data_IF_158144547216
#
_entry.id   IF_158144547216
#
_cell.length_a   1.000
_cell.length_b   1.000
_cell.length_c   1.000
_cell.angle_alpha   90.00
_cell.angle_beta   90.00
_cell.angle_gamma   90.00
#
_symmetry.space_group_name_H-M   'P 1'
#
loop_
_entity.id
_entity.type
_entity.pdbx_description
1 polymer ?
#
# COMPACT_ATOMS: atom_id res chain seq x y z
N UNK A 1 4.38 -14.74 12.91
CA UNK A 1 3.27 -15.46 12.54
C UNK A 1 2.00 -14.03 12.73
N UNK A 2 1.33 -13.67 11.27
CA UNK A 2 0.70 -13.02 11.19
C UNK A 2 -0.68 -12.82 12.22
N UNK A 3 -1.04 -12.09 13.19
CA UNK A 3 -2.58 -12.43 13.82
C UNK A 3 -3.50 -12.12 13.22
N UNK A 4 -3.92 -12.65 12.21
CA UNK A 4 -5.75 -12.31 11.17
C UNK A 4 -6.40 -13.06 12.21
N UNK A 5 -7.57 -12.20 12.63
CA UNK A 5 -8.85 -12.54 13.06
C UNK A 5 -9.36 -13.77 12.17
N UNK A 6 -10.22 -15.05 13.17
CA UNK A 6 -10.82 -15.75 13.13
C UNK A 6 -11.66 -15.11 12.13
N UNK A 7 -12.53 -16.06 11.14
CA UNK A 7 -13.36 -16.01 10.62
C UNK A 7 -15.28 -15.44 11.38
N UNK A 8 -16.03 -14.51 10.67
CA UNK A 8 -16.89 -14.28 11.78
C UNK A 8 -17.97 -13.72 10.45
N UNK A 9 -19.11 -13.79 10.81
CA UNK A 9 -20.72 -13.06 10.44
C UNK A 9 -20.43 -11.48 9.55
N UNK A 10 -19.67 -10.81 10.16
CA UNK A 10 -19.26 -9.51 10.20
C UNK A 10 -19.38 -9.23 8.69
N UNK A 11 -19.91 -8.38 7.62
CA UNK A 11 -19.56 -7.85 6.33
C UNK A 11 -18.22 -7.47 6.18
N UNK A 12 -17.72 -8.51 5.25
CA UNK A 12 -15.96 -8.53 4.83
C UNK A 12 -16.43 -7.25 3.14
N UNK A 13 -14.81 -6.92 3.54
CA UNK A 13 -14.22 -5.76 2.31
C UNK A 13 -13.25 -6.03 2.10
N UNK A 14 -13.16 -5.76 0.80
CA UNK A 14 -11.19 -6.10 -0.28
C UNK A 14 -10.59 -4.31 0.27
N UNK A 15 -9.33 -4.58 1.08
CA UNK A 15 -8.65 -3.41 0.66
C UNK A 15 -6.95 -4.26 -0.05
N UNK A 16 -6.70 -2.90 0.00
CA UNK A 16 -5.27 -3.58 -1.45
C UNK A 16 -4.53 -2.87 -0.56
N UNK A 17 -3.31 -3.12 -0.27
CA UNK A 17 -1.71 -2.45 -0.03
C UNK A 17 -1.10 -2.80 -1.18
N UNK A 18 -0.67 -1.61 -1.29
CA UNK A 18 -0.19 -1.28 -2.57
C UNK A 18 1.34 -0.88 -2.30
N UNK A 19 2.72 -1.10 -3.48
CA UNK A 19 3.67 -0.51 -3.42
C UNK A 19 4.25 -0.25 -4.69
N UNK A 20 5.31 0.58 -4.58
CA UNK A 20 5.27 0.86 -6.14
C UNK A 20 7.00 1.16 -6.27
N UNK A 21 7.73 0.47 -7.13
CA UNK A 21 9.16 0.67 -7.26
C UNK A 21 8.96 1.88 -8.80
N UNK A 22 9.72 2.90 -8.86
CA UNK A 22 9.78 3.39 -9.66
C UNK A 22 11.38 3.64 -10.60
N UNK A 23 11.80 4.55 -11.53
CA UNK A 23 12.79 5.30 -12.01
C UNK A 23 13.54 6.42 -11.13
N UNK A 24 12.42 6.73 -10.43
CA UNK A 24 12.84 8.68 -9.52
C UNK A 24 11.72 8.82 -9.15
N UNK A 25 11.55 10.01 -8.47
CA UNK A 25 10.73 10.77 -7.74
C UNK A 25 9.58 11.22 -7.61
N UNK A 26 10.26 11.68 -9.55
CA UNK A 26 8.95 12.71 -10.26
C UNK A 26 7.97 12.24 -10.94
N UNK A 27 6.77 12.06 -10.32
CA UNK A 27 5.48 11.31 -11.49
C UNK A 27 5.40 11.74 -12.94
N UNK A 28 5.59 13.39 -13.80
CA UNK A 28 5.38 13.83 -14.28
C UNK A 28 6.89 13.21 -15.06
N UNK A 29 7.99 12.87 -14.95
CA UNK A 29 9.27 12.42 -15.82
C UNK A 29 9.52 10.69 -15.63
N UNK A 30 9.34 10.68 -14.67
CA UNK A 30 9.69 9.11 -13.50
C UNK A 30 8.71 8.07 -13.91
N UNK A 31 8.76 6.40 -14.08
CA UNK A 31 7.99 5.87 -14.68
C UNK A 31 7.91 4.77 -13.63
N UNK A 32 6.85 3.91 -13.60
CA UNK A 32 7.04 2.35 -12.72
C UNK A 32 7.64 1.67 -13.59
N UNK A 33 8.70 0.71 -12.26
CA UNK A 33 9.02 -0.21 -13.26
C UNK A 33 8.75 -1.85 -12.05
N UNK A 34 8.02 -1.34 -11.09
CA UNK A 34 7.25 -2.28 -10.46
C UNK A 34 6.68 -2.20 -9.21
N UNK A 35 5.14 -2.65 -10.25
CA UNK A 35 3.63 -2.43 -9.18
C UNK A 35 3.41 -4.18 -8.75
N UNK A 36 3.34 -3.65 -7.05
CA UNK A 36 3.07 -4.63 -6.01
C UNK A 36 1.51 -4.13 -5.40
N UNK A 37 0.78 -5.25 -5.46
CA UNK A 37 -0.82 -4.94 -4.75
C UNK A 37 -1.03 -6.28 -3.99
N UNK A 38 -0.96 -6.32 -2.58
CA UNK A 38 -1.62 -7.52 -1.85
C UNK A 38 -2.89 -6.97 -1.37
N UNK A 39 -4.43 -8.05 -2.06
CA UNK A 39 -5.15 -7.92 -1.55
C UNK A 39 -5.49 -8.47 -0.26
N UNK A 40 -6.40 -7.79 0.35
CA UNK A 40 -6.85 -8.60 1.86
C UNK A 40 -8.18 -8.31 1.98
N UNK A 41 -8.68 -9.23 3.26
CA UNK A 41 -9.80 -9.08 3.36
C UNK A 41 -10.28 -8.47 5.24
N UNK A 42 -10.78 -7.01 5.27
CA UNK A 42 -11.22 -6.40 6.21
C UNK A 42 -12.62 -6.63 6.44
N UNK A 43 -13.04 -6.07 8.26
CA UNK A 43 -14.34 -5.73 8.21
C UNK A 43 -14.54 -3.91 8.26
N UNK A 44 -15.38 -3.71 8.84
CA UNK A 44 -15.80 -1.87 9.36
C UNK A 44 -14.99 -1.67 10.31
N UNK A 45 -14.67 -2.54 11.65
CA UNK A 45 -13.94 -2.42 12.69
C UNK A 45 -12.26 -2.48 12.93
N UNK A 46 -11.80 -2.55 11.00
CA UNK A 46 -10.69 -3.07 11.07
C UNK A 46 -10.19 -4.00 11.38
N UNK A 47 -10.42 -5.09 11.35
CA UNK A 47 -10.01 -6.46 11.84
C UNK A 47 -9.77 -7.14 10.58
N UNK A 48 -8.70 -7.39 10.42
CA UNK A 48 -7.94 -8.41 8.57
C UNK A 48 -7.93 -9.78 9.29
N UNK A 49 -8.34 -10.45 8.29
CA UNK A 49 -8.93 -12.01 8.61
C UNK A 49 -8.11 -12.82 7.39
N UNK A 50 -7.70 -11.91 6.23
CA UNK A 50 -6.62 -12.85 5.64
C UNK A 50 -6.29 -12.53 4.41
N UNK A 51 -4.98 -12.58 3.81
CA UNK A 51 -4.88 -12.06 2.55
C UNK A 51 -5.11 -12.83 1.46
N UNK A 52 -5.13 -12.36 0.16
CA UNK A 52 -5.98 -12.94 -1.06
C UNK A 52 -4.59 -13.32 -1.97
N UNK A 53 -5.22 -13.53 -3.20
CA UNK A 53 -3.98 -13.82 -4.26
C UNK A 53 -3.63 -12.59 -4.28
N UNK A 54 -1.82 -11.95 -4.30
CA UNK A 54 -1.24 -10.63 -4.47
C UNK A 54 -0.80 -10.96 -6.26
N UNK A 55 -0.62 -9.83 -6.44
CA UNK A 55 -0.07 -9.42 -8.42
C UNK A 55 1.21 -8.44 -7.75
N UNK A 56 1.99 -9.07 -8.57
CA UNK A 56 3.26 -8.18 -8.65
C UNK A 56 3.75 -8.44 -10.42
N UNK A 57 4.02 -6.93 -10.99
CA UNK A 57 4.10 -7.15 -12.03
C UNK A 57 5.57 -5.99 -12.59
N UNK A 58 6.54 -6.63 -13.22
CA UNK A 58 7.46 -5.42 -13.59
C UNK A 58 6.70 -4.77 -14.77
N UNK A 59 7.75 -3.64 -15.03
CA UNK A 59 7.00 -2.55 -16.25
C UNK A 59 8.32 -2.09 -16.59
N UNK A 60 8.33 -2.04 -17.89
CA UNK A 60 9.60 -1.46 -19.44
C UNK A 60 9.31 -0.23 -18.91
N UNK A 61 9.82 0.68 -18.86
CA UNK A 61 9.52 2.14 -18.80
C UNK A 61 10.40 2.63 -19.83
N UNK A 62 10.60 2.07 -20.67
CA UNK A 62 10.99 2.87 -22.22
C UNK A 62 12.34 3.48 -22.12
N UNK A 63 13.10 3.76 -20.93
CA UNK A 63 13.87 4.09 -20.65
C UNK A 63 15.11 3.94 -19.56
N UNK A 64 16.43 3.89 -20.04
CA UNK A 64 17.28 3.02 -18.63
C UNK A 64 17.01 3.47 -17.56
N UNK A 65 16.83 2.43 -16.55
CA UNK A 65 16.85 2.74 -15.06
C UNK A 65 17.91 3.55 -14.68
N UNK A 66 18.03 4.31 -13.95
CA UNK A 66 19.06 5.31 -13.78
C UNK A 66 20.17 4.70 -12.12
N UNK A 67 20.87 4.82 -12.39
CA UNK A 67 22.05 3.98 -11.24
C UNK A 67 21.36 4.01 -10.12
N UNK A 68 21.16 4.81 -9.13
CA UNK A 68 20.81 5.19 -8.27
C UNK A 68 19.49 4.41 -7.49
N UNK A 69 18.81 4.28 -8.70
CA UNK A 69 17.20 2.93 -8.67
C UNK A 69 17.85 2.21 -8.49
N UNK A 70 18.54 1.37 -9.41
CA UNK A 70 18.90 0.11 -9.59
C UNK A 70 19.33 -0.35 -8.19
N UNK A 71 20.01 0.69 -7.82
CA UNK A 71 20.84 0.28 -6.16
C UNK A 71 20.04 0.05 -4.87
N UNK A 72 18.58 1.05 -5.16
CA UNK A 72 17.95 0.90 -4.08
C UNK A 72 17.03 0.10 -4.43
N UNK A 73 16.33 -0.39 -5.63
CA UNK A 73 15.09 -1.29 -5.73
C UNK A 73 15.81 -2.81 -5.89
N UNK A 74 16.93 -2.69 -6.48
CA UNK A 74 17.59 -3.90 -7.47
C UNK A 74 17.20 -4.80 -8.57
N UNK A 75 16.50 -3.92 -9.17
CA UNK A 75 15.60 -3.93 -10.68
C UNK A 75 16.70 -3.24 -11.91
N UNK A 76 17.06 -4.28 -12.69
CA UNK A 76 17.30 -3.56 -13.96
C UNK A 76 17.30 -4.12 -15.38
N UNK A 77 17.58 -3.02 -16.28
CA UNK A 77 16.95 -2.73 -17.35
C UNK A 77 16.61 -4.18 -17.93
N UNK A 78 17.89 -5.65 -18.15
CA UNK A 78 17.28 -6.75 -18.12
C UNK A 78 16.03 -7.41 -17.88
N UNK A 79 15.76 -6.85 -16.51
CA UNK A 79 14.64 -7.41 -15.75
C UNK A 79 13.44 -6.75 -15.93
N UNK A 80 13.42 -5.75 -16.64
CA UNK A 80 12.28 -4.77 -16.90
C UNK A 80 11.68 -5.25 -18.83
N UNK A 81 12.77 -5.46 -19.06
CA UNK A 81 12.73 -5.34 -21.29
C UNK A 81 11.65 -6.25 -21.62
N UNK A 82 10.87 -5.16 -22.11
CA UNK A 82 9.65 -6.09 -22.61
C UNK A 82 8.23 -6.51 -21.48
N UNK A 83 8.73 -6.24 -20.49
CA UNK A 83 7.28 -6.01 -19.42
C UNK A 83 6.74 -5.38 -19.35
N UNK A 84 5.59 -5.32 -19.40
CA UNK A 84 4.42 -4.56 -19.17
C UNK A 84 3.29 -4.56 -18.06
N UNK A 85 3.05 -4.07 -17.17
CA UNK A 85 1.81 -4.33 -16.41
C UNK A 85 0.83 -4.80 -17.21
N UNK A 86 -0.24 -5.84 -16.25
CA UNK A 86 -1.31 -6.77 -16.37
C UNK A 86 -2.26 -5.49 -16.23
N UNK A 87 -2.76 -4.85 -17.00
CA UNK A 87 -3.79 -4.05 -16.91
C UNK A 87 -5.44 -5.06 -16.59
N UNK A 88 -5.63 -5.97 -17.28
CA UNK A 88 -6.90 -6.52 -16.86
C UNK A 88 -6.89 -6.99 -15.44
N UNK A 89 -5.87 -7.97 -14.67
CA UNK A 89 -5.53 -8.15 -13.88
C UNK A 89 -5.69 -7.14 -12.61
N UNK A 90 -4.82 -5.75 -12.89
CA UNK A 90 -5.46 -4.87 -12.05
C UNK A 90 -6.27 -4.13 -11.94
N UNK A 91 -7.18 -3.81 -12.91
CA UNK A 91 -8.18 -3.51 -13.18
C UNK A 91 -9.38 -4.31 -12.16
N UNK A 92 -9.07 -5.67 -12.39
CA UNK A 92 -9.92 -6.77 -12.07
C UNK A 92 -9.91 -6.47 -10.18
N UNK A 93 -8.39 -6.37 -10.41
CA UNK A 93 -8.07 -6.26 -7.88
C UNK A 93 -8.92 -4.81 -7.98
N UNK A 94 -8.63 -3.63 -8.72
CA UNK A 94 -9.49 -2.48 -7.95
C UNK A 94 -10.84 -2.64 -8.55
N UNK A 95 -11.69 -3.18 -8.93
CA UNK A 95 -12.98 -3.28 -8.93
C UNK A 95 -13.40 -3.78 -7.78
N UNK A 96 -13.23 -4.88 -7.11
CA UNK A 96 -13.30 -5.49 -6.32
C UNK A 96 -12.92 -4.82 -5.06
N UNK A 97 -12.03 -4.04 -4.94
CA UNK A 97 -11.84 -2.87 -3.58
C UNK A 97 -12.45 -1.93 -3.58
N UNK A 98 -12.63 -1.95 -1.83
CA UNK A 98 -12.97 -0.29 -1.56
C UNK A 98 -12.20 0.75 -0.85
N UNK A 99 -10.69 0.10 -1.04
CA UNK A 99 -9.76 0.95 -0.64
C UNK A 99 -8.09 0.82 -1.58
N UNK A 100 -7.35 1.52 -1.94
CA UNK A 100 -6.09 1.32 -1.76
C UNK A 100 -5.43 1.49 -0.58
N UNK A 101 -4.32 1.24 -0.24
CA UNK A 101 -3.64 1.96 1.01
C UNK A 101 -2.23 1.50 0.30
N UNK A 102 -0.89 2.49 0.94
CA UNK A 102 -0.03 2.82 0.57
C UNK A 102 0.81 3.16 1.76
N UNK A 103 2.20 2.96 2.12
CA UNK A 103 3.10 3.55 2.71
C UNK A 103 3.64 4.85 2.55
N UNK A 104 3.10 5.69 2.57
CA UNK A 104 3.36 7.25 2.12
C UNK A 104 2.70 7.46 0.52
N UNK A 105 0.97 7.12 1.14
CA UNK A 105 0.33 7.39 -0.57
C UNK A 105 0.68 8.17 -1.57
N UNK A 106 1.09 9.46 -0.93
CA UNK A 106 1.17 10.75 -1.91
C UNK A 106 2.24 10.90 -2.82
N UNK A 107 3.45 9.41 -2.47
CA UNK A 107 4.34 9.01 -3.60
C UNK A 107 3.70 8.12 -4.32
N UNK A 108 3.04 7.50 -4.18
CA UNK A 108 2.64 6.39 -5.22
C UNK A 108 1.27 6.36 -6.11
N UNK A 109 0.48 7.56 -5.20
CA UNK A 109 -0.73 7.64 -5.90
C UNK A 109 -0.36 8.41 -7.01
N UNK A 110 0.16 9.23 -7.27
CA UNK A 110 0.28 10.03 -8.76
C UNK A 110 0.67 9.48 -10.22
N UNK A 111 2.14 8.26 -9.37
CA UNK A 111 2.44 7.05 -10.80
C UNK A 111 1.21 6.09 -10.75
N UNK A 112 0.75 5.64 -9.75
CA UNK A 112 -0.73 4.83 -10.17
C UNK A 112 -1.47 5.12 -11.19
N UNK A 113 -2.15 6.46 -11.11
CA UNK A 113 -3.13 7.51 -11.73
C UNK A 113 -2.08 7.92 -12.72
N UNK A 114 -1.24 7.74 -13.41
CA UNK A 114 -0.07 8.21 -14.16
C UNK A 114 -0.18 7.22 -15.36
N UNK A 115 0.43 5.55 -14.31
CA UNK A 115 -0.45 4.50 -14.84
C UNK A 115 -1.30 3.83 -15.74
N UNK A 116 -2.49 4.07 -14.96
CA UNK A 116 -4.25 3.52 -15.18
C UNK A 116 -5.20 4.89 -14.45
N UNK A 117 -5.54 5.10 -15.11
CA UNK A 117 -7.00 5.53 -14.98
C UNK A 117 -7.78 5.64 -13.71
N UNK A 118 -7.84 4.10 -13.81
CA UNK A 118 -9.12 3.73 -12.42
C UNK A 118 -8.35 3.77 -10.99
N UNK A 119 -7.29 4.14 -10.72
CA UNK A 119 -6.69 4.48 -10.11
C UNK A 119 -6.76 5.66 -9.76
N UNK A 120 -7.68 6.55 -10.38
CA UNK A 120 -8.31 8.35 -9.78
C UNK A 120 -9.40 8.06 -9.39
N UNK A 121 -10.51 6.73 -9.40
CA UNK A 121 -11.69 6.53 -9.00
C UNK A 121 -11.74 5.56 -7.92
N UNK A 122 -11.08 5.47 -6.95
CA UNK A 122 -10.76 4.30 -6.26
C UNK A 122 -9.96 5.21 -4.97
N UNK A 123 -10.97 4.96 -3.71
CA UNK A 123 -10.30 5.48 -2.04
C UNK A 123 -8.77 5.44 -2.08
N UNK A 124 -8.20 6.40 -1.60
CA UNK A 124 -7.38 5.92 -1.14
C UNK A 124 -6.48 6.01 0.35
N UNK A 125 -5.81 5.46 0.89
CA UNK A 125 -5.35 5.51 2.47
C UNK A 125 -3.81 5.69 2.42
N UNK A 126 -3.49 6.06 3.73
CA UNK A 126 -2.14 6.79 4.00
C UNK A 126 -1.65 5.86 4.95
N UNK A 127 -1.12 4.79 5.11
CA UNK A 127 -0.06 4.55 6.28
C UNK A 127 0.33 5.39 7.34
N UNK A 128 0.94 6.55 6.74
CA UNK A 128 1.51 7.29 7.11
C UNK A 128 0.70 8.67 7.73
N UNK A 129 0.09 9.13 6.90
CA UNK A 129 -0.68 10.37 7.18
C UNK A 129 -2.08 10.02 7.56
N UNK A 130 -2.92 8.71 7.57
CA UNK A 130 -4.28 8.91 8.33
C UNK A 130 -4.17 8.39 9.73
N UNK A 131 -3.17 7.95 9.71
CA UNK A 131 -2.81 7.33 11.21
C UNK A 131 -1.61 8.41 12.22
N UNK A 132 -2.28 9.06 13.45
CA UNK A 132 -1.48 9.70 14.05
C UNK A 132 -0.67 8.99 15.31
N UNK A 133 0.02 8.47 14.71
CA UNK A 133 1.55 7.74 15.25
C UNK A 133 1.91 8.25 16.40
N UNK A 134 2.27 9.73 16.43
CA UNK A 134 2.84 10.84 17.60
C UNK A 134 1.47 10.46 18.90
N UNK A 135 0.40 10.83 18.53
CA UNK A 135 -1.21 10.49 19.98
C UNK A 135 -0.60 8.68 20.29
N UNK A 136 -0.44 8.06 19.53
CA UNK A 136 0.18 6.39 19.96
C UNK A 136 1.40 6.62 20.49
N UNK A 137 2.13 7.78 20.71
CA UNK A 137 3.44 7.24 21.75
C UNK A 137 4.63 6.78 20.45
N UNK A 138 4.35 6.82 19.26
CA UNK A 138 5.09 6.50 17.99
C UNK A 138 5.97 7.35 17.56
N UNK A 139 7.14 7.63 18.05
CA UNK A 139 7.93 8.75 17.29
C UNK A 139 8.55 8.53 16.11
N UNK A 140 8.62 7.26 15.26
CA UNK A 140 9.31 6.54 13.71
C UNK A 140 7.68 6.16 12.88
N UNK A 141 7.85 6.44 11.82
CA UNK A 141 6.61 5.94 10.78
C UNK A 141 7.40 4.89 9.71
N UNK A 142 8.85 5.00 9.46
CA UNK A 142 9.09 3.80 8.82
C UNK A 142 9.13 2.53 8.80
N UNK A 143 9.16 2.02 7.82
CA UNK A 143 8.49 0.43 8.09
C UNK A 143 9.68 -0.50 9.03
N UNK A 144 10.64 -0.43 8.93
CA UNK A 144 11.57 -1.66 9.93
C UNK A 144 11.33 -0.56 11.36
N UNK A 145 11.33 0.24 11.49
CA UNK A 145 10.77 0.89 12.63
C UNK A 145 9.75 0.60 13.65
N UNK A 146 8.74 0.81 12.62
CA UNK A 146 7.42 0.43 13.20
C UNK A 146 7.29 -1.34 13.21
N UNK A 147 7.72 -1.96 12.32
CA UNK A 147 7.70 -3.52 12.58
C UNK A 147 8.93 -3.99 13.78
N UNK A 148 9.44 -3.42 14.31
CA UNK A 148 10.82 -3.56 15.47
C UNK A 148 9.32 -2.93 16.63
N UNK A 149 9.04 -2.16 16.32
CA UNK A 149 7.94 -1.51 17.66
C UNK A 149 7.15 -2.45 17.95
N UNK A 150 6.42 -3.56 16.65
CA UNK A 150 5.45 -4.43 17.10
C UNK A 150 6.49 -5.60 17.06
N UNK A 151 7.53 -6.04 17.33
CA UNK A 151 8.00 -7.12 17.87
C UNK A 151 8.41 -8.17 16.86
N UNK A 152 8.69 -7.58 15.09
CA UNK A 152 8.75 -8.62 13.81
C UNK A 152 9.85 -7.76 13.51
N UNK A 153 10.26 -8.72 12.35
CA UNK A 153 11.92 -8.52 11.53
C UNK A 153 11.02 -9.11 10.24
N UNK A 154 11.43 -8.41 9.12
CA UNK A 154 11.07 -8.83 7.96
C UNK A 154 12.26 -8.84 7.11
N UNK A 155 12.54 -9.47 5.75
CA UNK A 155 13.60 -9.05 4.48
C UNK A 155 13.31 -7.76 3.89
N UNK A 156 13.42 -6.64 4.04
CA UNK A 156 13.06 -5.88 3.25
C UNK A 156 13.56 -5.57 1.58
N UNK A 157 13.17 -4.96 0.84
CA UNK A 157 13.62 -4.53 -0.07
C UNK A 157 12.94 -5.56 -1.32
N UNK A 158 11.91 -5.76 -1.00
CA UNK A 158 10.82 -6.54 -2.37
C UNK A 158 8.99 -5.98 -1.84
N UNK A 159 8.80 -5.56 -2.89
CA UNK A 159 7.46 -4.82 -3.00
C UNK A 159 6.20 -5.58 -2.23
N UNK A 160 6.06 -6.97 -2.64
CA UNK A 160 5.20 -7.95 -2.18
C UNK A 160 5.60 -8.10 -0.33
N UNK A 161 6.88 -8.28 -0.06
CA UNK A 161 7.46 -8.45 1.42
C UNK A 161 6.78 -7.34 2.24
N UNK A 162 7.26 -6.36 1.21
CA UNK A 162 6.88 -5.08 2.33
C UNK A 162 5.17 -4.30 2.20
N UNK A 163 4.66 -5.26 1.22
CA UNK A 163 3.26 -4.76 1.83
C UNK A 163 2.35 -5.73 2.86
N UNK A 164 3.22 -7.21 2.79
CA UNK A 164 2.59 -8.07 3.98
C UNK A 164 2.98 -7.62 4.99
N UNK A 165 4.13 -7.21 5.10
CA UNK A 165 4.32 -6.59 6.81
C UNK A 165 3.84 -5.14 7.08
N UNK A 166 3.39 -4.19 5.82
CA UNK A 166 2.70 -3.15 6.15
C UNK A 166 1.27 -3.96 7.00
N UNK A 167 0.70 -4.65 6.28
CA UNK A 167 -0.59 -4.99 6.33
C UNK A 167 -0.82 -6.02 7.74
N UNK A 168 0.40 -6.35 8.02
CA UNK A 168 0.92 -7.11 9.07
C UNK A 168 0.83 -6.41 10.18
N UNK A 169 1.23 -4.65 10.08
CA UNK A 169 1.14 -3.33 11.13
C UNK A 169 -0.21 -2.85 10.77
N UNK A 170 -0.86 -3.07 10.12
CA UNK A 170 -2.18 -2.63 10.03
C UNK A 170 -3.47 -3.47 10.72
N UNK A 171 -2.67 -4.84 11.22
CA UNK A 171 -3.42 -5.38 12.04
C UNK A 171 -3.40 -5.21 13.22
N UNK A 172 -2.38 -4.69 13.74
CA UNK A 172 -2.10 -4.83 15.49
C UNK A 172 -3.20 -3.50 16.38
N UNK A 173 -2.63 -3.86 17.43
CA UNK A 173 -3.51 -2.72 17.99
C UNK A 173 -2.56 -1.65 18.18
N UNK A 174 -3.08 -0.39 18.10
CA UNK A 174 -2.28 0.59 18.69
C UNK A 174 -2.08 0.91 20.07
N UNK A 175 -1.13 1.52 20.48
CA UNK A 175 -0.58 1.58 21.81
C UNK A 175 -1.34 2.12 22.81
N UNK A 176 -1.78 3.02 22.58
CA UNK A 176 -2.63 3.76 23.66
C UNK A 176 -4.05 4.02 22.83
N UNK A 177 -4.93 3.84 22.48
CA UNK A 177 -6.01 3.71 22.12
C UNK A 177 -6.12 2.04 21.68
N UNK A 178 -5.51 1.19 21.69
CA UNK A 178 -6.16 -0.64 21.55
C UNK A 178 -6.60 -1.16 20.30
N UNK A 179 -7.03 0.27 19.69
CA UNK A 179 -7.74 -0.16 18.48
C UNK A 179 -6.59 -0.55 17.17
N UNK A 180 -7.37 -1.00 16.37
CA UNK A 180 -6.16 -1.83 14.71
C UNK A 180 -6.04 -0.44 14.58
N UNK A 181 -4.88 0.00 13.99
CA UNK A 181 -4.12 0.62 13.07
C UNK A 181 -4.63 0.35 11.90
N UNK A 182 -5.62 -0.10 11.03
CA UNK A 182 -6.70 0.16 10.01
C UNK A 182 -7.97 0.71 10.27
N UNK A 183 -8.41 0.35 11.37
CA UNK A 183 -9.43 1.32 12.07
C UNK A 183 -9.27 2.68 11.89
N UNK A 184 -7.82 2.75 12.73
CA UNK A 184 -7.67 4.52 12.84
C UNK A 184 -7.17 5.36 11.26
N UNK A 185 -6.90 4.55 10.34
CA UNK A 185 -6.60 4.99 8.93
C UNK A 185 -7.76 5.18 8.29
N UNK A 186 -8.80 3.98 8.20
CA UNK A 186 -10.27 4.20 7.87
C UNK A 186 -11.01 5.58 8.10
N UNK A 187 -10.98 5.43 9.36
CA UNK A 187 -11.66 6.90 10.19
C UNK A 187 -11.36 8.68 9.66
N UNK A 188 -9.89 7.97 9.22
CA UNK A 188 -9.07 9.56 8.97
C UNK A 188 -8.90 9.31 7.28
N UNK A 189 -9.24 8.62 6.59
CA UNK A 189 -9.35 8.38 4.99
C UNK A 189 -10.66 8.93 4.90
N UNK A 190 -11.78 8.31 5.34
CA UNK A 190 -13.14 8.72 5.27
C UNK A 190 -13.47 10.11 5.35
N UNK A 191 -13.07 10.79 6.27
CA UNK A 191 -12.77 11.84 6.58
C UNK A 191 -12.25 13.27 5.63
N UNK A 192 -11.66 12.84 5.33
CA UNK A 192 -10.41 13.93 3.88
C UNK A 192 -11.36 13.59 2.86
N UNK A 193 -11.90 12.40 2.40
CA UNK A 193 -12.51 12.18 1.41
C UNK A 193 -13.96 13.15 1.43
N UNK A 194 -14.75 13.25 2.33
CA UNK A 194 -15.67 13.78 2.45
C UNK A 194 -15.47 15.62 2.70
N UNK A 195 -14.18 15.95 2.84
CA UNK A 195 -13.63 17.59 2.99
C UNK A 195 -13.81 17.80 1.95
N UNK A 196 -13.19 16.43 0.98
CA UNK A 196 -12.10 17.06 -0.90
C UNK A 196 -13.74 17.25 -1.26
N UNK A 197 -14.58 16.82 -1.80
CA UNK A 197 -16.14 16.95 -1.87
C UNK A 197 -17.38 18.03 -1.49
N UNK A 198 -16.99 18.60 -0.08
CA UNK A 198 -17.42 19.76 0.35
C UNK A 198 -17.03 21.19 -0.15
N UNK A 199 -15.93 20.90 -0.46
CA UNK A 199 -15.07 21.86 -1.22
C UNK A 199 -14.47 22.50 -2.63
N UNK A 200 -15.33 21.49 -3.36
CA UNK A 200 -15.98 21.51 -5.17
C UNK A 200 -17.20 22.09 -5.46
#
# INVERSE_FOLDING_TARGET
VASYCEPNEAPKRIGIFLDTETTGLDPETDKVIELAMVPFEFDASGNIYRLLPEYNGLNDPGMPIPEIARQITGITDEMVKGQSIDVEAVKKLLSEAAIVIAHNARFDRPFCENLLDEFKNISWGCSIADVNWQEEGIEGVKLEFLAYKYGFFFEGHRATIDCQARIEILSRPLPVSAEPVLKRLLETARRTEIRLWAEG
#
